data_IF_127047309210
#
_entry.id   IF_127047309210
#
_cell.length_a   1.000
_cell.length_b   1.000
_cell.length_c   1.000
_cell.angle_alpha   90.00
_cell.angle_beta   90.00
_cell.angle_gamma   90.00
#
_symmetry.space_group_name_H-M   'P 1'
#
loop_
_entity.id
_entity.type
_entity.pdbx_description
1 polymer ?
#
# COMPACT_ATOMS: atom_id res chain seq x y z
N UNK A 1 -11.84 -19.26 0.59
CA UNK A 1 -10.62 -18.76 -0.13
C UNK A 1 -9.39 -20.02 0.45
N UNK A 2 -9.11 -20.31 -1.37
CA UNK A 2 -7.73 -20.72 -1.21
C UNK A 2 -7.06 -19.97 -1.46
N UNK A 3 -5.58 -20.30 -0.75
CA UNK A 3 -4.68 -19.57 -0.82
C UNK A 3 -3.71 -18.75 -2.17
N UNK A 4 -4.44 -19.54 -3.43
CA UNK A 4 -3.66 -19.28 -4.89
C UNK A 4 -4.52 -17.88 -5.24
N UNK A 5 -5.64 -17.55 -4.53
CA UNK A 5 -5.82 -16.13 -4.92
C UNK A 5 -5.18 -15.02 -4.35
N UNK A 6 -4.15 -15.25 -3.81
CA UNK A 6 -3.62 -14.51 -3.44
C UNK A 6 -1.85 -14.13 -3.67
N UNK A 7 -1.59 -15.17 -4.44
CA UNK A 7 -0.40 -15.23 -5.59
C UNK A 7 0.36 -13.94 -6.30
N UNK A 8 -0.62 -13.13 -6.28
CA UNK A 8 -0.31 -12.28 -7.18
C UNK A 8 -0.56 -10.67 -6.31
N UNK A 9 -0.50 -11.01 -4.53
CA UNK A 9 -0.93 -9.99 -3.89
C UNK A 9 0.41 -9.18 -3.74
N UNK A 10 0.35 -8.14 -4.32
CA UNK A 10 1.62 -6.92 -4.01
C UNK A 10 0.70 -5.60 -3.12
N UNK A 11 -0.19 -5.58 -2.78
CA UNK A 11 -0.77 -4.25 -3.12
C UNK A 11 -1.79 -4.44 -1.23
N UNK A 12 -0.81 -4.38 -0.17
CA UNK A 12 -1.25 -4.97 1.01
C UNK A 12 -0.99 -3.72 2.21
N UNK A 13 -1.98 -3.06 2.75
CA UNK A 13 -1.20 -2.40 4.07
C UNK A 13 -1.46 -3.36 5.56
N UNK A 14 -0.38 -3.45 6.15
CA UNK A 14 -1.05 -4.03 7.25
C UNK A 14 -1.08 -3.30 8.53
N UNK A 15 -1.97 -2.87 9.34
CA UNK A 15 -1.90 -2.04 10.67
C UNK A 15 -0.39 -2.66 11.68
N UNK A 16 -0.25 -1.73 11.76
CA UNK A 16 1.26 -2.82 12.97
C UNK A 16 1.01 -3.20 13.83
N UNK A 17 -0.09 -3.45 14.80
CA UNK A 17 -0.80 -3.54 15.46
C UNK A 17 -1.66 -5.04 15.29
N UNK A 18 -1.99 -5.47 14.25
CA UNK A 18 -2.46 -6.71 13.44
C UNK A 18 -2.03 -7.90 13.39
N UNK A 19 -2.48 -9.18 13.92
CA UNK A 19 -1.31 -9.99 14.22
C UNK A 19 -2.13 -10.83 13.20
N UNK A 20 -1.39 -11.29 12.54
CA UNK A 20 -1.01 -11.90 10.85
C UNK A 20 -1.23 -13.31 11.43
N UNK A 21 -2.02 -14.33 11.11
CA UNK A 21 -2.37 -15.94 11.32
C UNK A 21 -0.95 -16.41 10.57
N UNK A 22 -0.60 -17.77 10.89
CA UNK A 22 0.63 -18.40 9.80
C UNK A 22 0.21 -18.71 8.45
N UNK A 23 1.34 -18.02 7.67
CA UNK A 23 0.93 -17.99 6.30
C UNK A 23 -0.07 -17.88 5.30
N UNK A 24 -0.24 -16.37 6.11
CA UNK A 24 -1.45 -15.39 5.25
C UNK A 24 -0.30 -14.88 4.22
N UNK A 25 0.51 -14.59 4.13
CA UNK A 25 1.31 -14.06 3.17
C UNK A 25 2.49 -14.97 2.40
N UNK A 26 2.63 -15.98 2.67
CA UNK A 26 2.79 -17.23 1.96
C UNK A 26 2.57 -17.61 0.92
N UNK A 27 4.17 -17.94 -0.23
CA UNK A 27 3.78 -17.62 -1.76
C UNK A 27 2.88 -16.54 -2.21
N UNK A 28 2.42 -15.32 -1.47
CA UNK A 28 2.29 -14.02 -2.06
C UNK A 28 4.06 -13.17 -2.61
N UNK A 29 3.41 -12.55 -3.63
CA UNK A 29 4.33 -11.61 -4.56
C UNK A 29 5.10 -10.86 -3.83
N UNK A 30 4.31 -10.42 -2.25
CA UNK A 30 4.94 -9.99 -1.06
C UNK A 30 5.92 -10.50 -0.48
N UNK A 31 5.72 -11.52 -0.08
CA UNK A 31 6.70 -12.63 0.30
C UNK A 31 7.65 -13.18 -0.53
N UNK A 32 7.82 -13.06 -2.21
CA UNK A 32 8.73 -13.42 -3.21
C UNK A 32 9.60 -11.96 -3.23
N UNK A 33 9.24 -11.04 -2.89
CA UNK A 33 9.48 -9.59 -2.81
C UNK A 33 10.85 -9.24 -1.46
N UNK A 34 10.22 -10.06 -0.65
CA UNK A 34 10.93 -9.87 0.54
C UNK A 34 12.27 -10.22 0.32
N UNK A 35 13.39 -9.48 1.12
CA UNK A 35 15.07 -9.46 1.57
C UNK A 35 15.25 -10.66 2.03
N UNK A 36 14.46 -11.24 2.67
CA UNK A 36 14.41 -12.39 4.11
C UNK A 36 15.20 -14.10 2.81
N UNK A 37 16.12 -14.78 3.35
CA UNK A 37 15.99 -16.01 2.80
C UNK A 37 14.74 -16.83 2.86
N UNK A 38 14.19 -17.23 1.69
CA UNK A 38 13.57 -18.20 1.55
C UNK A 38 13.79 -19.70 1.94
N UNK A 39 13.43 -19.85 3.06
CA UNK A 39 13.72 -21.74 2.86
C UNK A 39 12.65 -22.25 2.80
N UNK A 40 12.61 -23.02 1.49
CA UNK A 40 11.47 -24.06 1.28
C UNK A 40 12.08 -25.25 1.66
N UNK A 41 11.23 -25.65 2.40
CA UNK A 41 11.11 -26.99 3.04
C UNK A 41 12.30 -27.64 4.49
N UNK A 42 12.27 -26.51 5.01
CA UNK A 42 12.75 -26.97 6.28
C UNK A 42 11.83 -26.44 8.08
N UNK A 43 11.85 -27.29 8.90
CA UNK A 43 11.32 -26.62 10.22
C UNK A 43 11.55 -25.37 10.82
N UNK A 44 12.38 -24.60 9.93
CA UNK A 44 12.35 -22.78 10.78
C UNK A 44 11.88 -21.90 9.72
N UNK A 45 11.09 -21.92 8.71
CA UNK A 45 9.84 -21.56 8.41
C UNK A 45 9.16 -20.31 9.22
N UNK A 46 9.13 -21.07 10.25
CA UNK A 46 8.11 -19.91 11.08
C UNK A 46 9.00 -18.64 11.46
N UNK A 47 10.48 -18.74 11.69
CA UNK A 47 11.05 -17.85 11.88
C UNK A 47 11.51 -16.78 10.46
N UNK A 48 11.11 -16.85 9.00
CA UNK A 48 11.16 -16.46 8.23
C UNK A 48 9.92 -15.47 7.89
N UNK A 49 8.44 -15.79 8.33
CA UNK A 49 7.32 -15.04 8.49
C UNK A 49 7.21 -14.82 8.94
N UNK A 50 7.84 -14.44 10.34
CA UNK A 50 7.61 -13.02 11.46
C UNK A 50 8.22 -12.30 10.81
N UNK A 51 9.83 -12.01 10.13
CA UNK A 51 10.40 -11.45 9.26
C UNK A 51 10.06 -10.47 8.45
N UNK A 52 9.45 -11.32 7.68
CA UNK A 52 8.22 -11.08 6.45
C UNK A 52 7.63 -10.10 6.75
N UNK A 53 6.62 -10.52 7.59
CA UNK A 53 5.28 -9.97 8.28
C UNK A 53 5.79 -8.50 8.98
N UNK A 54 6.94 -8.55 9.70
CA UNK A 54 7.42 -7.10 9.95
C UNK A 54 7.92 -6.01 9.36
N UNK A 55 8.52 -6.80 8.00
CA UNK A 55 8.79 -6.04 6.81
C UNK A 55 7.85 -5.67 5.96
N UNK A 56 6.66 -6.15 5.39
CA UNK A 56 5.22 -5.89 4.94
C UNK A 56 4.88 -4.49 5.89
N UNK A 57 4.96 -5.09 7.44
CA UNK A 57 3.58 -3.52 8.01
C UNK A 57 5.36 -2.27 8.15
N UNK A 58 6.23 -2.74 7.50
CA UNK A 58 7.48 -1.37 7.40
C UNK A 58 7.89 -0.93 5.76
N UNK A 59 6.89 -1.24 4.97
CA UNK A 59 6.83 -0.94 3.45
C UNK A 59 6.97 -0.13 3.24
N UNK A 60 5.63 0.45 4.00
CA UNK A 60 4.68 1.69 3.67
C UNK A 60 4.82 2.90 5.40
N UNK A 61 5.95 2.41 6.24
CA UNK A 61 6.50 3.36 7.30
C UNK A 61 6.66 4.39 7.38
N UNK A 62 6.28 5.30 8.02
CA UNK A 62 6.43 6.77 8.12
C UNK A 62 5.65 7.85 7.37
N UNK A 63 5.82 9.09 7.73
CA UNK A 63 5.21 10.34 7.11
C UNK A 63 5.12 10.32 5.56
N UNK A 64 6.56 10.24 4.89
CA UNK A 64 6.45 10.60 3.34
C UNK A 64 6.00 9.15 2.76
N UNK A 65 5.85 8.16 3.24
CA UNK A 65 4.68 7.20 2.90
C UNK A 65 3.66 6.53 2.71
N UNK A 66 2.95 8.26 3.42
CA UNK A 66 1.83 8.13 4.08
C UNK A 66 0.56 7.87 2.74
N UNK A 67 1.03 8.75 1.86
CA UNK A 67 0.26 8.18 0.45
C UNK A 67 -0.23 6.68 0.07
N UNK A 68 1.07 6.15 0.67
CA UNK A 68 1.56 4.95 -0.04
C UNK A 68 0.20 4.03 1.08
N UNK A 69 -0.01 4.22 2.05
CA UNK A 69 -0.58 3.62 3.07
C UNK A 69 -2.11 3.80 2.76
N UNK A 70 -2.42 5.09 2.18
CA UNK A 70 -3.73 5.28 1.74
C UNK A 70 -4.15 4.68 0.51
N UNK A 71 -3.56 4.53 -0.46
CA UNK A 71 -3.67 4.17 -1.85
C UNK A 71 -3.85 2.68 -2.33
N UNK A 72 -2.42 1.58 -0.95
CA UNK A 72 -2.68 0.16 -0.94
C UNK A 72 -3.87 -0.22 0.55
N UNK A 73 -4.68 0.75 0.71
CA UNK A 73 -6.48 0.57 1.50
C UNK A 73 -7.15 -0.14 1.07
N UNK A 74 -7.76 -1.16 1.47
CA UNK A 74 -8.80 -1.81 1.24
C UNK A 74 -10.28 -0.58 2.38
N UNK A 75 -9.87 0.21 3.08
CA UNK A 75 -10.76 0.86 3.85
C UNK A 75 -11.37 1.96 3.41
N UNK A 76 -12.91 2.36 2.66
CA UNK A 76 -13.84 3.11 3.06
C UNK A 76 -13.87 3.34 4.41
N UNK A 77 -13.15 4.42 5.30
CA UNK A 77 -12.97 5.49 6.30
C UNK A 77 -14.31 5.50 6.31
N UNK A 78 -15.08 5.52 7.51
CA UNK A 78 -16.59 6.43 7.72
C UNK A 78 -16.17 7.51 7.88
N UNK A 79 -15.04 7.89 8.20
CA UNK A 79 -14.57 9.84 8.73
C UNK A 79 -14.95 10.29 7.20
N UNK A 80 -13.96 9.62 6.13
CA UNK A 80 -13.84 10.35 5.00
C UNK A 80 -13.94 8.94 3.72
N UNK A 81 -14.44 9.19 2.42
CA UNK A 81 -13.90 9.26 1.54
C UNK A 81 -12.66 8.45 1.30
N UNK A 82 -11.95 7.43 0.59
CA UNK A 82 -10.46 6.95 0.57
C UNK A 82 -10.45 8.47 -0.59
N UNK A 83 -10.90 8.74 -2.03
CA UNK A 83 -10.87 10.36 -2.53
C UNK A 83 -10.51 11.31 -2.00
N UNK A 84 -10.97 11.63 -0.74
CA UNK A 84 -10.78 12.85 0.07
C UNK A 84 -9.86 12.81 0.94
N UNK A 85 -9.61 11.33 1.63
CA UNK A 85 -7.77 11.32 1.62
C UNK A 85 -6.39 11.36 0.89
N UNK A 86 -6.47 10.61 0.02
CA UNK A 86 -5.83 10.74 -1.27
C UNK A 86 -5.35 12.35 -1.21
N UNK A 87 -6.84 12.85 -1.55
CA UNK A 87 -6.43 14.78 -1.74
C UNK A 87 -6.29 15.94 -0.61
N UNK A 88 -6.01 15.28 0.56
CA UNK A 88 -5.51 16.21 1.47
C UNK A 88 -4.40 15.81 1.94
N UNK A 89 -3.61 14.32 1.43
CA UNK A 89 -2.35 14.19 1.42
C UNK A 89 -1.78 14.45 0.45
N UNK A 90 -2.27 14.73 -0.53
CA UNK A 90 -1.53 15.43 -1.70
C UNK A 90 -1.39 16.97 -1.57
N UNK A 91 -2.17 17.19 -0.55
CA UNK A 91 -2.68 19.46 -0.55
C UNK A 91 -1.48 19.24 0.21
N UNK A 92 -1.74 18.11 1.34
CA UNK A 92 0.23 18.52 2.57
C UNK A 92 1.44 18.29 1.57
N UNK A 93 1.63 17.37 1.15
CA UNK A 93 3.19 16.72 0.82
C UNK A 93 3.43 17.12 -0.70
N UNK A 94 2.34 17.92 -1.21
CA UNK A 94 2.59 18.32 -2.84
C UNK A 94 2.24 17.31 -3.77
N UNK A 95 2.23 17.66 -4.85
CA UNK A 95 1.95 16.31 -5.95
C UNK A 95 3.06 15.54 -6.21
N UNK A 96 4.41 15.68 -6.14
CA UNK A 96 5.87 14.89 -6.64
C UNK A 96 5.03 13.35 -5.52
N UNK A 97 4.83 13.57 -4.55
CA UNK A 97 4.48 12.41 -3.31
C UNK A 97 3.78 11.10 -3.96
N UNK A 98 3.20 11.68 -5.38
CA UNK A 98 2.68 10.56 -6.22
C UNK A 98 3.58 9.76 -7.32
N UNK A 99 4.70 9.78 -7.19
CA UNK A 99 5.60 9.12 -8.11
C UNK A 99 6.76 8.84 -6.77
N UNK A 100 6.70 8.88 -5.78
CA UNK A 100 7.97 8.52 -4.64
C UNK A 100 7.76 6.57 -4.44
N UNK A 101 8.49 6.08 -4.66
CA UNK A 101 8.43 4.79 -4.87
C UNK A 101 8.66 4.83 -2.85
N UNK A 102 8.29 3.64 -2.76
CA UNK A 102 8.78 2.43 -1.60
C UNK A 102 9.92 1.76 -1.62
N UNK A 103 10.01 0.79 -0.52
CA UNK A 103 11.06 0.08 -0.49
C UNK A 103 11.05 -0.90 -1.20
N UNK A 104 10.05 -1.29 -2.54
CA UNK A 104 9.68 -2.26 -2.99
C UNK A 104 9.54 -1.69 -4.86
N UNK A 105 9.71 -0.44 -4.82
CA UNK A 105 9.97 0.04 -6.19
C UNK A 105 7.92 0.50 -6.56
N UNK A 106 7.37 0.70 -5.63
CA UNK A 106 5.62 0.73 -6.09
C UNK A 106 5.66 2.24 -5.98
N UNK A 107 5.09 2.92 -6.41
CA UNK A 107 4.65 4.29 -6.10
C UNK A 107 3.20 4.47 -5.96
N UNK A 108 2.33 5.44 -5.38
CA UNK A 108 1.22 5.46 -5.24
C UNK A 108 0.25 5.05 -6.23
N UNK A 109 0.55 6.18 -7.09
CA UNK A 109 0.08 6.05 -8.74
C UNK A 109 -0.18 4.76 -9.04
N UNK A 110 0.80 3.90 -8.93
CA UNK A 110 0.60 2.09 -9.08
C UNK A 110 -0.25 1.74 -8.27
N UNK A 111 -0.14 1.86 -6.98
CA UNK A 111 -1.30 1.77 -6.17
C UNK A 111 -2.77 1.88 -6.62
N UNK A 112 -2.68 3.25 -7.24
CA UNK A 112 -4.72 3.63 -7.51
C UNK A 112 -4.94 2.75 -8.93
N UNK A 113 -4.04 2.73 -9.83
CA UNK A 113 -4.44 1.67 -11.36
C UNK A 113 -4.28 0.24 -11.08
N UNK A 114 -3.50 -0.25 -9.88
CA UNK A 114 -3.68 -1.58 -9.58
C UNK A 114 -4.91 -2.14 -8.57
N UNK A 115 -5.22 -1.09 -7.74
CA UNK A 115 -6.35 -1.69 -6.28
C UNK A 115 -7.79 -1.52 -7.02
N UNK A 116 -7.75 -2.83 -6.93
CA UNK A 116 -9.66 -3.09 -7.28
C UNK A 116 -10.49 -2.06 -6.41
N UNK A 117 -10.09 -1.78 -5.50
CA UNK A 117 -11.10 -1.12 -4.64
C UNK A 117 -11.10 0.39 -4.38
N UNK A 118 -10.47 0.63 -5.49
CA UNK A 118 -10.46 2.15 -5.62
C UNK A 118 -11.20 2.98 -6.54
N UNK A 119 -12.72 2.41 -6.89
CA UNK A 119 -13.35 2.50 -8.16
C UNK A 119 -13.26 3.96 -8.47
N UNK A 120 -12.99 4.61 -9.71
CA UNK A 120 -12.83 6.09 -10.53
C UNK A 120 -12.13 7.24 -9.70
N UNK A 121 -10.75 6.49 -8.76
CA UNK A 121 -10.11 7.40 -8.56
C UNK A 121 -8.53 7.29 -9.36
N UNK A 122 -8.44 8.02 -10.07
CA UNK A 122 -7.22 7.97 -11.15
C UNK A 122 -6.68 9.75 -10.49
N UNK A 123 -5.04 9.43 -11.38
CA UNK A 123 -4.40 10.93 -11.15
C UNK A 123 -4.81 11.94 -11.65
N UNK A 124 -5.26 12.22 -13.05
CA UNK A 124 -5.80 13.02 -13.44
C UNK A 124 -6.94 13.75 -12.76
N UNK A 125 -7.93 13.30 -12.22
CA UNK A 125 -8.75 13.62 -11.21
C UNK A 125 -8.25 14.83 -10.13
N UNK A 126 -7.26 13.41 -9.65
CA UNK A 126 -6.55 14.21 -8.32
C UNK A 126 -5.61 15.68 -8.64
N UNK A 127 -5.26 15.60 -10.10
CA UNK A 127 -4.61 17.01 -10.67
C UNK A 127 -5.58 17.76 -10.91
N UNK A 128 -6.61 17.59 -11.57
CA UNK A 128 -7.71 18.56 -11.85
C UNK A 128 -8.11 19.35 -10.75
N UNK A 129 -8.63 18.00 -9.67
CA UNK A 129 -9.00 18.86 -8.32
C UNK A 129 -8.04 19.87 -7.26
N UNK A 130 -6.83 19.87 -7.43
CA UNK A 130 -5.80 20.28 -7.21
C UNK A 130 -5.27 21.37 -8.07
N UNK A 131 -5.05 21.51 -8.94
CA UNK A 131 -5.31 22.75 -9.81
C UNK A 131 -6.41 23.78 -9.31
N UNK A 132 -8.09 23.11 -9.60
CA UNK A 132 -8.74 24.20 -9.45
C UNK A 132 -9.05 24.76 -7.74
N UNK A 133 -8.62 23.98 -7.15
CA UNK A 133 -8.09 24.90 -5.80
C UNK A 133 -7.50 25.61 -5.40
N UNK A 134 -6.18 25.40 -6.21
CA UNK A 134 -5.08 26.31 -6.21
C UNK A 134 -5.49 27.33 -7.20
N UNK A 135 -6.10 27.43 -8.02
CA UNK A 135 -6.63 28.80 -8.83
C UNK A 135 -7.41 29.57 -8.31
N UNK A 136 -8.48 28.67 -7.33
CA UNK A 136 -9.62 29.61 -6.68
C UNK A 136 -9.05 30.03 -5.39
N UNK A 137 -7.41 29.70 -4.82
CA UNK A 137 -7.02 30.61 -3.71
C UNK A 137 -5.92 31.89 -3.91
N UNK A 138 -5.69 31.85 -5.51
CA UNK A 138 -5.51 33.30 -6.04
C UNK A 138 -5.82 34.31 -5.95
#
# INVERSE_FOLDING_TARGET
>A
MQLRDCEKLIILNIPQHTVLGENVIGYTALFDASPFKKSVGNDNAEGDVDKVNGWVKSINAGRALALHRICCSTYENEALPISEAIYQEIKELGLQVLHIENKIGITPQKYLAENPYLENIDEREMLKRYIVEKMGQM
#
